data_IF_754509689565
#
_entry.id   IF_754509689565
#
_cell.length_a   1.000
_cell.length_b   1.000
_cell.length_c   1.000
_cell.angle_alpha   90.00
_cell.angle_beta   90.00
_cell.angle_gamma   90.00
#
_symmetry.space_group_name_H-M   'P 1'
#
loop_
_entity.id
_entity.type
_entity.pdbx_description
1 polymer ?
#
# COMPACT_ATOMS: atom_id res chain seq x y z
N UNK A 1 -22.89 52.51 -35.02
CA UNK A 1 -23.15 51.08 -34.96
C UNK A 1 -21.31 50.49 -34.97
N UNK A 2 -20.63 50.02 -34.12
CA UNK A 2 -19.29 49.65 -34.10
C UNK A 2 -18.82 48.87 -34.74
N UNK A 3 -17.61 48.75 -35.60
CA UNK A 3 -16.85 47.73 -36.24
C UNK A 3 -15.96 47.06 -34.72
N UNK A 4 -16.33 45.62 -34.51
CA UNK A 4 -14.80 45.15 -33.25
C UNK A 4 -14.17 44.35 -33.92
N UNK A 5 -12.98 43.75 -33.94
CA UNK A 5 -12.08 42.77 -34.15
C UNK A 5 -12.59 41.38 -33.94
N UNK A 6 -12.38 40.72 -34.59
CA UNK A 6 -12.99 38.95 -34.33
C UNK A 6 -11.65 38.34 -33.51
N UNK A 7 -11.50 38.29 -32.05
CA UNK A 7 -11.01 37.49 -31.59
C UNK A 7 -11.30 35.45 -31.89
N UNK A 8 -10.22 34.65 -32.70
CA UNK A 8 -10.60 33.26 -32.57
C UNK A 8 -10.73 33.10 -30.79
N UNK A 9 -11.26 31.87 -30.63
CA UNK A 9 -11.71 31.61 -29.86
C UNK A 9 -11.12 29.85 -29.68
N UNK A 10 -10.00 29.60 -28.98
CA UNK A 10 -9.40 28.53 -29.39
C UNK A 10 -10.62 27.43 -28.20
N UNK A 11 -11.27 26.46 -28.98
CA UNK A 11 -12.14 25.29 -28.39
C UNK A 11 -11.09 24.34 -27.83
N UNK A 12 -10.82 24.69 -26.91
CA UNK A 12 -10.77 24.00 -25.33
C UNK A 12 -11.55 22.71 -25.36
N UNK A 13 -12.48 21.66 -26.21
CA UNK A 13 -12.48 20.54 -25.80
C UNK A 13 -13.07 20.63 -23.81
N UNK A 14 -14.26 20.49 -23.98
CA UNK A 14 -14.40 20.20 -22.00
C UNK A 14 -14.29 18.92 -21.87
N UNK A 15 -13.63 18.80 -20.67
CA UNK A 15 -13.25 17.91 -20.18
C UNK A 15 -14.69 17.82 -19.15
N UNK A 16 -15.00 16.29 -19.21
CA UNK A 16 -16.15 16.43 -18.27
C UNK A 16 -16.58 16.96 -16.54
N UNK A 17 -17.58 16.65 -16.25
CA UNK A 17 -17.19 17.32 -14.83
C UNK A 17 -15.72 17.06 -13.88
N UNK A 18 -15.38 17.78 -14.01
CA UNK A 18 -13.96 18.08 -12.87
C UNK A 18 -14.43 17.50 -11.53
N UNK A 19 -13.81 16.81 -11.28
CA UNK A 19 -13.86 16.29 -9.60
C UNK A 19 -13.28 17.80 -8.94
N UNK A 20 -13.90 18.23 -7.56
CA UNK A 20 -13.53 19.57 -7.16
C UNK A 20 -12.76 18.92 -5.97
N UNK A 21 -11.64 19.29 -5.68
CA UNK A 21 -10.66 19.20 -4.69
C UNK A 21 -11.17 19.06 -3.73
N UNK A 22 -12.10 19.74 -3.17
CA UNK A 22 -12.48 19.84 -2.27
C UNK A 22 -13.25 18.80 -1.40
N UNK A 23 -13.76 18.12 -2.24
CA UNK A 23 -14.94 17.03 -1.18
C UNK A 23 -14.68 15.34 -1.16
N UNK A 24 -13.54 15.16 -1.46
CA UNK A 24 -12.56 13.99 -1.46
C UNK A 24 -11.91 13.61 -0.08
N UNK A 25 -11.55 12.07 0.41
CA UNK A 25 -11.36 12.15 1.35
C UNK A 25 -9.87 12.42 2.38
N UNK A 26 -9.04 13.01 1.41
CA UNK A 26 -7.88 13.39 1.73
C UNK A 26 -7.93 14.97 1.94
N UNK A 27 -9.10 15.76 1.72
CA UNK A 27 -9.67 17.06 2.88
C UNK A 27 -10.19 16.82 3.69
N UNK A 28 -10.23 15.88 4.37
CA UNK A 28 -11.04 15.34 5.33
C UNK A 28 -10.06 14.27 6.40
N UNK A 29 -9.20 14.06 5.95
CA UNK A 29 -8.15 13.66 6.73
C UNK A 29 -6.80 14.16 7.30
N UNK A 30 -6.66 14.12 8.29
CA UNK A 30 -5.17 14.71 8.35
C UNK A 30 -3.79 14.06 8.20
N UNK A 31 -4.27 11.96 8.08
CA UNK A 31 -3.20 11.38 7.79
C UNK A 31 -2.59 11.08 6.60
N UNK A 32 -1.41 10.54 5.97
CA UNK A 32 -1.19 10.78 4.69
C UNK A 32 -1.85 9.48 4.15
N UNK A 33 -2.29 9.72 3.00
CA UNK A 33 -3.21 8.14 2.31
C UNK A 33 -2.45 7.57 1.44
N UNK A 34 -2.38 6.22 2.32
CA UNK A 34 -1.67 4.60 1.88
C UNK A 34 -2.78 4.09 1.07
N UNK A 35 -2.15 3.56 -0.35
CA UNK A 35 -2.66 3.08 -1.53
C UNK A 35 -2.55 2.15 -2.38
N UNK A 36 -3.21 0.90 -1.41
CA UNK A 36 -3.09 -0.82 -1.84
C UNK A 36 -3.59 -0.68 -3.38
N UNK A 37 -2.55 -0.09 -4.88
CA UNK A 37 -3.49 -0.26 -5.88
C UNK A 37 -3.84 -1.76 -6.51
N UNK A 38 -4.50 -2.43 -6.26
CA UNK A 38 -4.91 -3.80 -6.88
C UNK A 38 -5.60 -3.76 -8.23
N UNK A 39 -5.02 -2.84 -9.28
CA UNK A 39 -5.37 -2.35 -10.53
C UNK A 39 -4.49 -2.95 -11.70
N UNK A 40 -4.64 -3.41 -12.83
CA UNK A 40 -4.12 -4.13 -14.02
C UNK A 40 -3.04 -3.12 -14.76
N UNK A 41 -3.07 -1.57 -14.67
CA UNK A 41 -1.87 -0.70 -15.33
C UNK A 41 -1.70 0.22 -14.14
N UNK A 42 -0.74 -0.01 -13.42
CA UNK A 42 -0.51 1.01 -12.35
C UNK A 42 -0.04 1.91 -12.42
N UNK A 43 0.19 1.93 -13.61
CA UNK A 43 1.19 3.01 -14.26
C UNK A 43 0.48 4.51 -14.90
N UNK A 44 -0.90 4.24 -15.15
CA UNK A 44 -1.81 5.12 -15.51
C UNK A 44 -2.06 6.01 -14.36
N UNK A 45 -2.28 5.64 -12.94
CA UNK A 45 -2.62 5.73 -11.70
C UNK A 45 -1.91 6.84 -10.97
N UNK A 46 -0.33 6.74 -11.33
CA UNK A 46 0.75 7.22 -10.72
C UNK A 46 0.05 8.58 -10.42
N UNK A 47 -0.08 9.52 -11.36
CA UNK A 47 0.19 11.20 -11.20
C UNK A 47 -1.53 11.79 -10.66
N UNK A 48 -2.67 10.39 -10.94
CA UNK A 48 -3.85 10.99 -10.65
C UNK A 48 -3.68 10.75 -9.05
N UNK A 49 -2.94 9.82 -8.65
CA UNK A 49 -2.92 9.55 -7.03
C UNK A 49 -2.17 10.51 -6.59
N UNK A 50 -0.78 10.93 -7.15
CA UNK A 50 -0.39 12.29 -6.31
C UNK A 50 -0.60 13.17 -6.19
N UNK A 51 -2.01 13.79 -7.26
CA UNK A 51 -2.55 14.79 -7.08
C UNK A 51 -3.09 14.57 -6.05
N UNK A 52 -3.86 13.45 -6.09
CA UNK A 52 -5.11 12.92 -5.20
C UNK A 52 -4.70 13.38 -3.75
N UNK A 53 -3.17 13.58 -3.42
CA UNK A 53 -2.42 13.53 -2.27
C UNK A 53 -2.11 12.41 -1.54
N UNK A 54 -2.17 11.08 -2.03
CA UNK A 54 -1.44 9.79 -1.88
C UNK A 54 -0.23 10.09 -1.60
N UNK A 55 0.27 9.31 -0.58
CA UNK A 55 1.87 9.42 0.06
C UNK A 55 2.75 8.31 0.06
N UNK A 56 2.00 7.20 -0.43
CA UNK A 56 2.32 6.09 -0.67
C UNK A 56 1.91 4.70 -2.22
N UNK A 57 2.58 4.73 -2.65
CA UNK A 57 1.68 4.03 -4.32
C UNK A 57 2.04 2.35 -3.93
N UNK A 58 1.56 1.79 -3.28
CA UNK A 58 1.87 0.31 -3.12
C UNK A 58 1.18 -0.69 -4.80
N UNK A 59 2.21 -0.87 -5.36
CA UNK A 59 1.35 -1.97 -6.82
C UNK A 59 1.99 -3.16 -6.72
N UNK A 60 1.09 -4.35 -6.98
CA UNK A 60 1.34 -5.61 -7.47
C UNK A 60 2.55 -5.86 -8.54
N UNK A 61 3.69 -6.31 -8.24
CA UNK A 61 4.22 -6.88 -9.11
C UNK A 61 4.05 -7.58 -10.68
N UNK A 62 3.06 -8.55 -10.25
CA UNK A 62 2.04 -9.28 -10.92
C UNK A 62 1.54 -7.86 -12.03
N UNK A 63 1.21 -6.93 -11.95
CA UNK A 63 0.49 -5.97 -12.95
C UNK A 63 1.06 -4.99 -14.42
N UNK A 64 2.39 -5.35 -13.74
CA UNK A 64 3.08 -3.96 -14.59
C UNK A 64 4.75 -5.21 -15.03
N UNK A 65 4.95 -4.96 -16.35
CA UNK A 65 6.08 -5.97 -16.86
C UNK A 65 7.63 -5.24 -16.25
N UNK A 66 7.48 -4.18 -16.36
CA UNK A 66 8.75 -2.89 -15.81
C UNK A 66 8.58 -2.39 -14.87
N UNK A 67 9.01 -3.02 -13.27
CA UNK A 67 8.44 -2.57 -12.12
C UNK A 67 9.81 -1.62 -12.07
N UNK A 68 10.93 -1.44 -12.35
CA UNK A 68 11.82 -0.71 -12.48
C UNK A 68 11.61 1.05 -12.58
N UNK A 69 10.94 0.94 -14.26
CA UNK A 69 10.32 1.99 -14.49
C UNK A 69 9.30 3.04 -13.61
N UNK A 70 8.63 2.20 -13.39
CA UNK A 70 7.21 2.70 -12.25
C UNK A 70 7.53 2.97 -10.59
N UNK A 71 8.45 2.29 -10.63
CA UNK A 71 9.37 2.39 -9.35
C UNK A 71 9.80 4.10 -9.38
N UNK A 72 10.53 4.42 -10.65
CA UNK A 72 11.03 5.54 -10.82
C UNK A 72 9.99 6.94 -10.94
N UNK A 73 9.04 6.46 -11.46
CA UNK A 73 7.46 7.03 -11.73
C UNK A 73 6.78 7.70 -10.84
N UNK A 74 6.63 7.03 -9.78
CA UNK A 74 6.21 6.71 -8.69
C UNK A 74 7.09 7.78 -7.14
N UNK A 75 8.77 7.34 -7.78
CA UNK A 75 9.53 8.64 -6.86
C UNK A 75 9.09 9.71 -7.53
N UNK A 76 9.18 9.83 -8.91
CA UNK A 76 9.41 11.35 -9.54
C UNK A 76 8.08 12.21 -8.94
N UNK A 77 7.04 11.71 -9.00
CA UNK A 77 5.55 12.02 -8.65
C UNK A 77 5.84 12.60 -7.03
N UNK A 78 6.60 12.22 -6.09
CA UNK A 78 6.89 12.22 -4.83
C UNK A 78 6.32 11.75 -4.05
N UNK A 79 6.19 10.32 -4.17
CA UNK A 79 5.43 9.36 -3.63
C UNK A 79 6.29 8.32 -2.95
N UNK A 80 5.99 7.82 -1.83
CA UNK A 80 6.58 6.37 -1.39
C UNK A 80 6.41 5.43 -2.09
N UNK A 81 7.15 4.23 -2.32
CA UNK A 81 6.93 2.98 -3.44
C UNK A 81 6.59 2.05 -2.26
N UNK A 82 5.45 1.11 -2.44
CA UNK A 82 5.14 0.28 -1.90
C UNK A 82 4.85 -1.31 -3.01
N UNK A 83 5.70 -2.44 -2.66
CA UNK A 83 5.59 -3.17 -3.96
C UNK A 83 5.15 -4.56 -3.10
N UNK A 84 3.82 -5.20 -3.91
CA UNK A 84 2.91 -6.11 -3.21
C UNK A 84 3.27 -7.52 -4.38
N UNK A 85 2.83 -8.67 -3.40
CA UNK A 85 2.84 -9.84 -3.93
C UNK A 85 1.65 -10.51 -3.59
N UNK A 86 1.08 -11.19 -4.45
CA UNK A 86 0.00 -12.19 -4.06
C UNK A 86 0.38 -13.57 -3.37
N UNK A 87 -0.93 -14.33 -3.11
CA UNK A 87 0.16 -15.54 -2.46
C UNK A 87 0.20 -16.62 -3.91
N UNK A 88 -0.01 -16.94 -4.48
CA UNK A 88 0.51 -17.42 -5.59
C UNK A 88 1.95 -16.77 -6.04
N UNK A 89 2.35 -15.82 -5.81
CA UNK A 89 3.54 -15.34 -6.29
C UNK A 89 4.87 -15.56 -5.70
N UNK A 90 5.53 -16.17 -6.11
CA UNK A 90 7.41 -16.49 -5.19
C UNK A 90 7.90 -15.10 -4.39
N UNK A 91 8.52 -14.94 -3.26
CA UNK A 91 8.83 -14.22 -2.86
C UNK A 91 10.39 -13.45 -3.34
N UNK A 92 11.00 -14.19 -3.51
CA UNK A 92 12.29 -13.92 -4.94
C UNK A 92 12.05 -13.31 -5.73
N UNK A 93 11.15 -12.65 -6.09
CA UNK A 93 10.48 -12.02 -7.06
C UNK A 93 10.66 -10.06 -7.03
N UNK A 94 10.59 -10.47 -5.59
CA UNK A 94 10.20 -9.14 -5.17
C UNK A 94 12.15 -8.59 -4.54
N UNK A 95 13.09 -9.39 -4.15
CA UNK A 95 14.51 -9.66 -4.24
C UNK A 95 15.00 -8.37 -4.51
N UNK A 96 15.22 -8.49 -6.09
CA UNK A 96 15.89 -7.26 -6.96
C UNK A 96 15.31 -5.81 -6.75
N UNK A 97 14.21 -5.53 -5.89
CA UNK A 97 13.26 -4.23 -5.96
C UNK A 97 13.73 -4.16 -4.50
N UNK A 98 14.13 -4.59 -3.55
CA UNK A 98 14.19 -4.91 -2.31
C UNK A 98 14.66 -3.18 -1.42
N UNK A 99 15.58 -2.64 -1.85
CA UNK A 99 16.52 -1.65 -1.72
C UNK A 99 16.06 -0.83 -2.54
N UNK A 100 15.13 -0.57 -3.00
CA UNK A 100 14.56 0.47 -4.22
C UNK A 100 13.01 0.70 -3.75
N UNK A 101 12.72 0.11 -2.97
CA UNK A 101 10.90 0.04 -2.42
C UNK A 101 11.71 0.94 -1.08
N UNK A 102 10.40 1.49 -0.76
CA UNK A 102 10.13 1.80 0.80
C UNK A 102 9.66 0.94 1.92
N UNK A 103 8.53 -0.02 1.49
CA UNK A 103 7.59 -1.30 2.04
C UNK A 103 7.45 -2.42 0.88
N UNK A 104 7.73 -3.72 1.60
CA UNK A 104 7.11 -4.67 0.30
C UNK A 104 5.85 -5.40 1.77
N UNK A 105 4.66 -5.36 0.61
CA UNK A 105 3.29 -5.79 0.74
C UNK A 105 3.23 -7.40 0.96
N UNK A 106 3.14 -8.51 1.47
CA UNK A 106 2.98 -9.42 1.81
C UNK A 106 1.45 -9.71 1.55
N UNK A 107 0.50 -10.28 0.78
CA UNK A 107 -0.47 -10.16 0.55
C UNK A 107 -0.68 -11.54 1.39
N UNK A 108 -1.87 -11.69 2.41
CA UNK A 108 -2.10 -13.19 3.35
C UNK A 108 -3.45 -13.55 2.96
N UNK A 109 -4.31 -13.22 2.03
CA UNK A 109 -5.37 -13.73 1.14
C UNK A 109 -5.26 -13.67 -0.07
N UNK A 110 -5.86 -13.96 -0.96
CA UNK A 110 -6.17 -13.75 -2.11
C UNK A 110 -6.99 -12.22 -2.47
N UNK A 111 -6.33 -11.21 -3.32
CA UNK A 111 -7.00 -9.91 -3.45
C UNK A 111 -8.14 -9.96 -4.32
N UNK A 112 -9.30 -8.85 -3.90
CA UNK A 112 -10.20 -9.21 -4.38
C UNK A 112 -11.73 -8.68 -3.90
N UNK A 113 -11.55 -9.79 -2.25
CA UNK A 113 -12.94 -9.38 -1.12
C UNK A 113 -12.59 -9.20 0.43
N UNK A 114 -13.37 -8.85 0.97
CA UNK A 114 -12.43 -9.03 2.35
C UNK A 114 -13.36 -10.15 3.18
N UNK A 115 -13.15 -10.08 4.27
CA UNK A 115 -13.11 -11.06 4.78
C UNK A 115 -12.88 -13.05 4.68
N UNK A 116 -11.46 -13.20 3.75
CA UNK A 116 -11.19 -14.35 3.54
C UNK A 116 -10.21 -14.55 4.77
N UNK A 117 -10.03 -15.99 4.77
CA UNK A 117 -9.23 -16.59 5.80
C UNK A 117 -7.64 -16.32 6.18
N UNK A 118 -7.27 -16.09 7.03
CA UNK A 118 -5.74 -15.93 6.88
C UNK A 118 -5.22 -16.98 6.38
N UNK A 119 -3.92 -16.48 5.62
CA UNK A 119 -3.56 -17.51 4.85
C UNK A 119 -1.86 -17.82 5.80
N UNK A 120 -1.57 -18.57 6.60
CA UNK A 120 -0.62 -18.91 7.71
C UNK A 120 0.91 -18.97 6.82
N UNK A 121 0.19 -19.81 5.55
CA UNK A 121 1.79 -20.35 4.77
C UNK A 121 2.74 -19.46 3.72
N UNK A 122 1.84 -18.12 3.95
CA UNK A 122 2.51 -16.95 3.51
C UNK A 122 3.63 -16.44 4.49
N UNK A 123 3.77 -16.95 5.73
CA UNK A 123 4.88 -16.75 6.78
C UNK A 123 5.85 -17.09 6.54
N UNK A 124 6.04 -18.09 5.97
CA UNK A 124 7.47 -17.89 5.27
C UNK A 124 8.05 -17.58 4.58
N UNK A 125 7.26 -16.27 3.59
CA UNK A 125 7.45 -15.36 2.42
C UNK A 125 8.27 -13.99 3.64
N UNK A 126 7.31 -13.68 4.73
CA UNK A 126 7.68 -12.61 5.30
C UNK A 126 8.94 -12.83 6.11
N UNK A 127 9.55 -13.62 6.66
CA UNK A 127 10.49 -14.87 7.56
C UNK A 127 11.74 -14.01 6.26
N UNK A 128 11.43 -14.53 5.14
CA UNK A 128 12.18 -15.07 3.96
C UNK A 128 12.65 -13.24 4.14
N UNK A 129 11.82 -12.60 3.41
CA UNK A 129 12.00 -11.08 3.61
C UNK A 129 12.87 -10.67 4.84
N UNK A 130 12.63 -10.68 6.07
CA UNK A 130 12.68 -10.01 7.38
C UNK A 130 14.43 -10.88 7.36
N UNK A 131 14.61 -11.67 6.63
CA UNK A 131 16.10 -12.18 7.43
C UNK A 131 17.10 -11.77 6.03
N UNK A 132 16.15 -11.58 4.64
CA UNK A 132 17.06 -10.95 3.89
C UNK A 132 17.44 -9.89 3.52
N UNK A 133 16.36 -8.71 3.86
CA UNK A 133 16.43 -7.53 4.65
C UNK A 133 15.86 -7.17 6.23
N UNK A 134 16.89 -6.70 6.86
CA UNK A 134 16.74 -6.89 8.00
C UNK A 134 15.92 -5.26 8.50
N UNK A 135 16.16 -4.44 7.51
CA UNK A 135 15.27 -3.08 7.59
C UNK A 135 14.65 -2.68 6.66
N UNK A 136 13.73 -2.94 6.13
CA UNK A 136 12.71 -3.51 4.71
C UNK A 136 11.32 -2.93 6.00
N UNK A 137 10.69 -2.19 5.47
CA UNK A 137 9.14 -2.48 6.29
C UNK A 137 8.52 -3.58 5.24
N UNK A 138 7.73 -4.03 6.54
CA UNK A 138 7.44 -5.78 5.69
C UNK A 138 5.68 -5.69 6.29
N UNK A 139 5.01 -5.38 5.50
CA UNK A 139 3.60 -5.62 5.49
C UNK A 139 2.65 -6.52 5.23
N UNK A 140 1.81 -6.98 6.35
CA UNK A 140 0.71 -8.16 5.94
C UNK A 140 -0.63 -7.31 5.83
N UNK A 141 -1.57 -7.96 4.66
CA UNK A 141 -2.48 -7.41 4.33
C UNK A 141 -3.43 -8.61 4.12
N UNK A 142 -4.69 -8.85 4.65
CA UNK A 142 -5.47 -9.74 4.80
C UNK A 142 -5.99 -10.63 5.94
N UNK A 143 -7.36 -10.94 6.90
CA UNK A 143 -7.26 -11.49 7.80
C UNK A 143 -6.07 -11.36 8.94
N UNK A 144 -5.74 -10.58 9.03
CA UNK A 144 -4.63 -9.98 10.19
C UNK A 144 -5.70 -9.46 11.08
N UNK A 145 -5.66 -10.03 12.83
CA UNK A 145 -6.86 -9.40 13.75
C UNK A 145 -5.54 -10.11 14.88
N UNK A 146 -6.45 -10.31 16.34
CA UNK A 146 -6.06 -10.15 17.50
C UNK A 146 -5.60 -12.15 17.41
N UNK A 147 -6.08 -12.89 16.63
CA UNK A 147 -5.73 -14.24 16.15
C UNK A 147 -4.67 -14.52 15.60
N UNK A 148 -4.44 -13.32 14.72
CA UNK A 148 -3.40 -14.01 13.61
C UNK A 148 -1.70 -13.15 13.76
N UNK A 149 -2.03 -11.68 14.46
CA UNK A 149 -1.20 -11.05 14.65
C UNK A 149 0.64 -11.73 14.86
N UNK A 150 0.05 -12.33 16.57
CA UNK A 150 1.63 -13.22 16.98
C UNK A 150 2.33 -13.84 15.49
N UNK A 151 1.59 -14.28 14.88
CA UNK A 151 2.19 -15.32 13.51
C UNK A 151 3.02 -14.14 12.55
N UNK A 152 2.38 -13.34 12.24
CA UNK A 152 2.89 -12.33 11.69
C UNK A 152 3.56 -11.16 12.02
N UNK A 153 3.85 -11.19 13.11
CA UNK A 153 4.62 -10.22 13.43
C UNK A 153 5.94 -11.15 14.37
N UNK A 154 5.93 -12.35 14.91
CA UNK A 154 6.87 -13.10 14.89
C UNK A 154 8.15 -13.49 13.46
N UNK A 155 7.15 -13.64 11.96
CA UNK A 155 7.58 -14.33 11.25
C UNK A 155 8.31 -12.67 10.58
N UNK A 156 8.02 -11.36 11.06
CA UNK A 156 9.01 -10.28 10.75
C UNK A 156 8.18 -9.14 10.58
N UNK A 157 6.66 -9.22 10.32
CA UNK A 157 6.00 -8.01 9.91
C UNK A 157 5.90 -7.29 11.04
N UNK A 158 6.56 -6.00 10.39
CA UNK A 158 6.29 -4.59 11.24
C UNK A 158 5.19 -3.59 10.75
N UNK A 159 4.81 -3.43 9.76
CA UNK A 159 3.54 -2.73 9.12
C UNK A 159 2.03 -4.00 8.96
N UNK A 160 1.05 -3.35 9.49
CA UNK A 160 -0.21 -4.44 9.90
C UNK A 160 -1.15 -3.79 9.20
N UNK A 161 -1.97 -4.36 7.92
CA UNK A 161 -3.05 -4.00 7.41
C UNK A 161 -4.10 -4.93 8.73
N UNK A 162 -5.07 -4.00 9.00
CA UNK A 162 -6.21 -4.70 9.54
C UNK A 162 -7.87 -3.92 9.37
N UNK A 163 -8.58 -4.77 8.85
CA UNK A 163 -10.17 -4.22 8.46
C UNK A 163 -11.64 -4.76 9.02
N UNK A 164 -11.87 -5.95 9.13
CA UNK A 164 -12.91 -6.28 9.48
C UNK A 164 -12.21 -6.80 11.24
N UNK A 165 -11.30 -6.86 11.89
CA UNK A 165 -11.05 -7.05 13.26
C UNK A 165 -11.24 -5.59 14.06
N UNK A 166 -10.53 -4.76 13.23
CA UNK A 166 -10.84 -3.13 13.97
C UNK A 166 -12.16 -2.63 13.75
N UNK A 167 -12.96 -2.52 12.58
CA UNK A 167 -14.08 -2.50 11.57
C UNK A 167 -15.63 -2.81 12.75
N UNK A 168 -15.27 -3.74 13.45
CA UNK A 168 -16.56 -4.86 13.81
C UNK A 168 -16.69 -4.61 15.22
N UNK A 169 -15.22 -4.14 16.05
CA UNK A 169 -15.02 -4.22 17.55
C UNK A 169 -16.13 -3.10 17.64
N UNK A 170 -16.56 -3.60 19.24
CA UNK A 170 -17.17 -1.98 19.87
C UNK A 170 -16.04 -1.13 20.81
N UNK A 171 -14.73 -1.99 20.46
CA UNK A 171 -13.50 -0.75 20.95
C UNK A 171 -12.23 -1.17 19.54
N UNK A 172 -12.63 -0.52 18.64
CA UNK A 172 -11.65 -0.48 17.73
C UNK A 172 -9.90 0.22 18.32
N UNK A 173 -10.20 0.81 19.20
CA UNK A 173 -9.01 1.80 19.90
C UNK A 173 -8.04 0.52 21.04
N UNK A 174 -8.71 -0.63 21.46
CA UNK A 174 -8.15 -1.56 22.40
C UNK A 174 -7.93 -2.53 21.36
N UNK A 175 -7.94 -2.85 20.00
CA UNK A 175 -7.54 -3.99 19.18
C UNK A 175 -6.61 -2.86 18.63
N UNK A 176 -6.44 -1.57 18.13
CA UNK A 176 -5.31 -1.41 17.03
C UNK A 176 -3.86 -1.35 17.72
N UNK A 177 -4.65 -1.30 19.85
CA UNK A 177 -3.41 -1.55 20.92
C UNK A 177 -3.05 -2.45 20.62
N UNK A 178 -3.29 -3.69 20.62
CA UNK A 178 -3.30 -5.01 20.91
C UNK A 178 -1.97 -5.07 19.75
N UNK A 179 -2.24 -4.93 18.44
CA UNK A 179 -2.20 -5.30 17.59
C UNK A 179 -0.46 -4.78 16.92
N UNK A 180 -0.12 -3.94 17.44
CA UNK A 180 0.67 -2.88 17.90
C UNK A 180 1.74 -3.25 18.73
N UNK A 181 0.76 -3.62 20.32
CA UNK A 181 1.82 -4.41 20.71
C UNK A 181 2.32 -5.34 20.77
N UNK A 182 2.01 -6.44 20.22
CA UNK A 182 2.51 -7.94 19.67
C UNK A 182 3.46 -7.41 18.52
N UNK A 183 3.23 -6.54 17.73
CA UNK A 183 4.50 -6.51 16.71
C UNK A 183 5.51 -5.75 17.51
N UNK A 184 5.52 -4.16 18.35
CA UNK A 184 6.53 -4.22 19.07
C UNK A 184 7.12 -5.42 19.98
N UNK A 185 6.71 -5.84 20.52
CA UNK A 185 7.19 -6.93 21.25
C UNK A 185 7.71 -7.71 20.79
N UNK A 186 7.72 -8.47 19.92
CA UNK A 186 8.16 -9.39 18.66
C UNK A 186 9.59 -8.91 18.03
N UNK A 187 9.29 -7.37 17.53
CA UNK A 187 10.23 -6.49 17.00
C UNK A 187 11.22 -6.03 18.20
N UNK A 188 11.06 -5.92 19.41
CA UNK A 188 12.14 -5.73 20.69
C UNK A 188 13.09 -7.21 20.27
N UNK A 189 12.39 -8.49 20.79
CA UNK A 189 12.93 -9.70 20.74
C UNK A 189 14.32 -9.82 19.24
N UNK A 190 13.77 -9.61 18.30
CA UNK A 190 14.75 -9.67 17.21
C UNK A 190 15.95 -8.78 17.15
N UNK A 191 15.82 -7.87 18.32
CA UNK A 191 16.86 -6.15 18.27
C UNK A 191 17.48 -6.84 19.34
N UNK A 192 17.48 -7.65 20.59
CA UNK A 192 17.98 -8.47 21.58
C UNK A 192 19.14 -9.79 21.22
N UNK A 193 18.56 -10.56 20.32
CA UNK A 193 19.34 -11.91 19.54
C UNK A 193 20.19 -11.43 18.35
N UNK A 194 20.66 -9.99 18.78
CA UNK A 194 21.84 -9.51 17.61
C UNK A 194 22.93 -9.44 17.97
#
# INVERSE_FOLDING_TARGET
MPDRPVHPQQRLGSAGPGVQPHDGLRSRLPTPGYMHMMVANPEQWVKPMAVAGANQYTFHIEATENPGALIKDIRENGMKVGLAIKPGTTVEYLAPWANQIDMALVMTVEPGFGGQKFMEDMMPKVNWLRTQFPSLDIEVDGGVGPDTIHKCAEAGANMIVSGSAVMKSDDPRAVINLLRHVCCEAAQKRSLDR
#
